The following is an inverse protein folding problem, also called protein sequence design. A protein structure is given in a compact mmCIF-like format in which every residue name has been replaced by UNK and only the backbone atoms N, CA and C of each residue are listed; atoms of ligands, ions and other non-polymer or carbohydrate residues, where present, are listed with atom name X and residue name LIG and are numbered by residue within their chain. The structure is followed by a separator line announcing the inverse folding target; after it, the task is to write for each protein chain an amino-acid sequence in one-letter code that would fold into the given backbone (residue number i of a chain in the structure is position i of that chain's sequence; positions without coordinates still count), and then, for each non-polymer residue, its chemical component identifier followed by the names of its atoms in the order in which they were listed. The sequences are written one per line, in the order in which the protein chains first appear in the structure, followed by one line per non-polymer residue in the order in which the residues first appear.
data_IF_463914564987
#
_entry.id   IF_463914564987
#
_cell.length_a   1.000
_cell.length_b   1.000
_cell.length_c   1.000
_cell.angle_alpha   90.00
_cell.angle_beta   90.00
_cell.angle_gamma   90.00
#
_symmetry.space_group_name_H-M   'P 1'
#
loop_
_entity.id
_entity.type
_entity.pdbx_description
1 polymer ?
#
# COMPACT_ATOMS: atom_id res chain seq x y z
N UNK A 1 -1.09 -22.46 6.96
CA UNK A 1 -0.89 -21.59 5.78
C UNK A 1 -1.65 -20.36 6.46
N UNK A 2 -2.88 -20.52 6.20
CA UNK A 2 -4.12 -19.52 6.69
C UNK A 2 -3.92 -19.03 7.66
N UNK A 3 -3.75 -19.39 8.97
CA UNK A 3 -3.62 -19.30 10.22
C UNK A 3 -2.87 -17.98 10.61
N UNK A 4 -1.27 -18.62 9.94
CA UNK A 4 0.06 -17.33 9.94
C UNK A 4 -0.63 -16.33 9.21
N UNK A 5 -0.54 -16.49 8.03
CA UNK A 5 -1.63 -14.48 7.73
C UNK A 5 -2.38 -13.87 7.75
N UNK A 6 -3.43 -15.00 8.35
CA UNK A 6 -4.33 -14.18 9.68
C UNK A 6 -3.84 -13.13 10.87
N UNK A 7 -2.71 -14.04 11.38
CA UNK A 7 -2.28 -13.37 12.62
C UNK A 7 -1.35 -12.41 12.06
N UNK A 8 -0.61 -12.50 10.56
CA UNK A 8 0.26 -11.92 10.14
C UNK A 8 -0.21 -10.23 9.88
N UNK A 9 -1.52 -10.33 9.42
CA UNK A 9 -2.00 -9.02 9.06
C UNK A 9 -2.24 -7.97 9.06
N UNK A 10 -2.39 -8.06 10.91
CA UNK A 10 -2.45 -6.53 11.79
C UNK A 10 -0.53 -5.71 11.66
N UNK A 11 0.05 -7.26 12.32
CA UNK A 11 1.23 -6.73 11.87
C UNK A 11 1.81 -5.91 10.87
N UNK A 12 1.86 -6.99 9.51
CA UNK A 12 2.33 -5.93 8.05
C UNK A 12 1.31 -4.54 7.85
N UNK A 13 0.09 -4.28 8.13
CA UNK A 13 -0.54 -3.23 8.37
C UNK A 13 0.17 -1.84 9.15
N UNK A 14 0.68 -2.20 10.15
CA UNK A 14 0.59 -1.51 11.40
C UNK A 14 2.31 -1.00 11.28
N UNK A 15 2.91 -1.96 10.16
CA UNK A 15 4.70 -1.40 9.63
C UNK A 15 4.32 -0.90 8.35
N UNK A 16 3.24 -1.13 7.84
CA UNK A 16 3.53 -0.30 6.48
C UNK A 16 3.01 1.13 7.02
N UNK A 17 1.44 1.35 7.48
CA UNK A 17 1.37 2.85 7.99
C UNK A 17 2.41 3.61 8.72
N UNK A 18 2.83 3.39 9.66
CA UNK A 18 4.51 3.71 10.34
C UNK A 18 5.29 4.18 9.33
N UNK A 19 5.68 3.52 8.32
CA UNK A 19 6.72 3.51 7.18
C UNK A 19 5.93 4.15 6.21
N UNK A 20 4.76 4.57 5.84
CA UNK A 20 4.46 5.24 5.14
C UNK A 20 4.26 6.67 5.89
N UNK A 21 3.68 6.76 6.77
CA UNK A 21 3.94 8.26 7.88
C UNK A 21 4.86 9.04 7.71
N UNK A 22 6.00 8.17 7.40
CA UNK A 22 7.61 8.66 7.77
C UNK A 22 7.72 9.18 6.35
N UNK A 23 7.26 8.44 5.27
CA UNK A 23 7.68 8.94 3.90
C UNK A 23 8.26 7.79 2.89
N UNK A 24 8.31 8.16 1.57
CA UNK A 24 8.52 7.08 0.46
C UNK A 24 9.81 6.25 0.48
N UNK A 25 10.94 7.06 1.30
CA UNK A 25 12.11 6.52 1.24
C UNK A 25 12.39 5.13 2.68
N UNK A 26 11.30 5.39 4.14
CA UNK A 26 11.52 4.56 4.83
C UNK A 26 10.63 3.31 4.33
N UNK A 27 9.73 3.14 3.64
CA UNK A 27 8.83 2.54 3.16
C UNK A 27 9.58 1.37 2.46
N UNK A 28 10.71 1.48 1.31
CA UNK A 28 12.18 0.91 0.90
C UNK A 28 12.94 0.42 2.14
N UNK A 29 12.89 0.99 2.65
CA UNK A 29 14.14 0.69 4.06
C UNK A 29 13.13 -0.45 4.78
N UNK A 30 12.04 -0.49 5.04
CA UNK A 30 11.42 -1.45 5.64
C UNK A 30 11.21 -2.71 4.98
N UNK A 31 10.80 -2.43 3.78
CA UNK A 31 10.70 -3.54 2.75
C UNK A 31 12.41 -4.51 2.64
N UNK A 32 12.80 -3.78 2.48
CA UNK A 32 14.48 -4.51 2.33
C UNK A 32 15.00 -5.66 4.05
N UNK A 33 14.69 -4.52 4.84
CA UNK A 33 14.82 -4.84 6.47
C UNK A 33 13.89 -6.20 7.01
N UNK A 34 12.90 -5.93 6.37
CA UNK A 34 11.50 -7.07 6.47
C UNK A 34 12.37 -8.46 5.75
N UNK A 35 12.26 -8.08 4.79
CA UNK A 35 12.60 -8.99 3.38
C UNK A 35 14.02 -10.01 3.73
N UNK A 36 14.86 -9.00 5.22
CA UNK A 36 16.18 -9.71 5.10
C UNK A 36 15.70 -10.23 6.72
N UNK A 37 15.10 -10.25 7.51
CA UNK A 37 14.64 -10.92 9.03
C UNK A 37 13.71 -12.12 8.57
N UNK A 38 12.88 -11.99 7.20
CA UNK A 38 12.00 -12.96 7.24
C UNK A 38 13.08 -14.10 6.62
N UNK A 39 13.93 -13.94 5.80
CA UNK A 39 15.09 -14.58 4.83
C UNK A 39 15.70 -15.19 6.26
N UNK A 40 15.92 -15.12 6.73
CA UNK A 40 16.82 -15.48 8.47
C UNK A 40 16.02 -16.57 9.14
N UNK A 41 14.29 -16.14 9.16
CA UNK A 41 13.95 -17.09 9.85
C UNK A 41 13.29 -18.30 8.99
N UNK A 42 13.44 -18.24 8.02
CA UNK A 42 13.15 -19.19 6.73
C UNK A 42 14.00 -20.05 7.11
N UNK A 43 15.30 -20.04 7.33
CA UNK A 43 16.62 -20.83 7.52
C UNK A 43 16.24 -21.98 8.36
N UNK A 44 16.50 -23.34 7.62
CA UNK A 44 15.93 -24.10 8.32
C UNK A 44 16.89 -24.54 9.67
N UNK A 45 18.33 -24.09 9.84
CA UNK A 45 19.04 -23.95 11.09
C UNK A 45 18.52 -22.93 12.02
N UNK A 46 18.09 -21.70 11.91
CA UNK A 46 17.41 -20.63 12.31
C UNK A 46 15.92 -20.76 13.06
N UNK A 47 15.05 -21.64 12.42
CA UNK A 47 13.90 -21.99 12.06
C UNK A 47 14.46 -22.90 13.44
N UNK A 48 14.58 -23.91 13.74
CA UNK A 48 15.18 -25.00 14.59
C UNK A 48 15.54 -24.35 15.96
N UNK A 49 16.66 -23.35 16.04
CA UNK A 49 17.07 -22.79 16.93
C UNK A 49 15.58 -21.73 17.82
N UNK A 50 15.09 -21.29 16.91
CA UNK A 50 14.25 -19.99 17.59
C UNK A 50 12.78 -21.22 18.14
N UNK A 51 12.74 -22.43 18.11
CA UNK A 51 11.50 -23.45 18.30
C UNK A 51 12.42 -24.29 19.21
N UNK A 52 13.31 -24.01 19.79
CA UNK A 52 13.65 -24.48 21.67
C UNK A 52 13.13 -23.85 22.50
N UNK A 53 12.45 -24.82 23.27
CA UNK A 53 11.56 -24.43 24.44
C UNK A 53 11.98 -23.98 25.60
N UNK A 54 13.83 -23.95 25.84
CA UNK A 54 14.37 -23.46 26.82
C UNK A 54 14.53 -22.06 26.77
N UNK A 55 14.32 -21.46 24.72
CA UNK A 55 15.11 -20.17 24.53
C UNK A 55 13.80 -18.88 24.95
N UNK A 56 14.60 -17.99 25.64
CA UNK A 56 13.80 -16.21 26.25
C UNK A 56 13.48 -15.52 24.66
N UNK A 57 12.69 -15.00 24.88
CA UNK A 57 12.21 -13.90 23.95
C UNK A 57 13.32 -12.92 24.08
N UNK A 58 14.16 -12.56 24.95
CA UNK A 58 15.73 -11.80 24.45
C UNK A 58 16.25 -12.19 23.88
N UNK A 59 16.61 -13.67 24.02
CA UNK A 59 17.86 -14.44 23.24
C UNK A 59 17.44 -14.41 21.96
N UNK A 60 16.13 -15.31 21.50
CA UNK A 60 15.82 -14.86 20.57
C UNK A 60 16.28 -13.70 19.28
N UNK A 61 15.32 -12.73 20.22
CA UNK A 61 15.46 -11.09 19.60
C UNK A 61 16.75 -11.08 19.65
N UNK A 62 17.97 -11.11 20.28
CA UNK A 62 19.55 -10.75 20.31
C UNK A 62 19.95 -11.89 19.15
N UNK A 63 19.70 -13.18 18.53
CA UNK A 63 20.15 -13.77 17.70
C UNK A 63 19.90 -13.59 16.56
N UNK A 64 18.30 -12.97 16.33
CA UNK A 64 17.95 -12.30 15.10
C UNK A 64 18.59 -11.01 14.61
N UNK A 65 18.89 -10.26 15.56
CA UNK A 65 19.31 -9.04 15.20
C UNK A 65 21.14 -9.38 14.99
N UNK A 66 21.85 -10.13 15.61
CA UNK A 66 22.79 -10.93 15.04
C UNK A 66 22.97 -11.22 13.89
N UNK A 67 21.81 -11.98 13.59
CA UNK A 67 22.03 -12.72 12.18
C UNK A 67 21.78 -11.89 11.35
N UNK A 68 21.20 -10.30 11.73
CA UNK A 68 20.67 -9.22 10.18
C UNK A 68 22.33 -8.44 10.51
N UNK A 69 23.17 -8.78 11.00
CA UNK A 69 24.55 -7.97 10.40
C UNK A 69 24.05 -6.48 11.47
N UNK A 70 23.94 -6.09 11.57
CA UNK A 70 23.24 -4.50 12.28
C UNK A 70 22.62 -3.66 11.24
N UNK A 71 22.21 -4.16 10.45
CA UNK A 71 21.45 -3.44 9.12
C UNK A 71 20.20 -3.36 9.76
N UNK A 72 19.93 -3.15 10.41
CA UNK A 72 18.34 -2.96 11.17
C UNK A 72 18.17 -1.66 11.76
N UNK A 73 17.70 -0.49 11.11
CA UNK A 73 17.02 0.29 11.87
C UNK A 73 16.22 0.36 12.97
N UNK A 74 16.56 1.39 14.07
CA UNK A 74 15.52 1.44 15.73
C UNK A 74 14.66 1.04 14.85
N UNK A 75 13.50 1.98 14.27
CA UNK A 75 12.50 1.56 14.25
C UNK A 75 12.08 -0.39 14.05
N UNK A 76 12.86 -0.79 13.65
CA UNK A 76 12.14 -1.76 12.80
C UNK A 76 12.77 -2.80 13.97
N UNK A 77 13.66 -2.62 14.69
CA UNK A 77 14.22 -3.56 15.55
C UNK A 77 13.55 -3.45 16.72
N UNK A 78 12.65 -1.82 17.18
CA UNK A 78 11.57 -2.07 17.64
C UNK A 78 9.88 -2.96 17.05
N UNK A 79 9.80 -2.75 16.46
CA UNK A 79 8.86 -3.22 15.38
C UNK A 79 9.17 -4.88 15.51
N UNK A 80 10.54 -5.29 15.29
CA UNK A 80 10.96 -7.29 15.72
C UNK A 80 11.13 -7.70 17.33
N UNK A 81 11.30 -6.74 18.03
CA UNK A 81 11.04 -6.68 19.18
C UNK A 81 9.67 -7.01 19.90
N UNK A 82 9.07 -6.14 19.14
CA UNK A 82 7.89 -6.62 19.45
C UNK A 82 6.61 -7.55 18.86
N UNK A 83 6.81 -8.27 17.44
CA UNK A 83 6.42 -9.10 17.12
C UNK A 83 7.12 -10.65 18.06
N UNK A 84 8.18 -10.37 18.72
CA UNK A 84 9.05 -11.63 19.22
C UNK A 84 8.26 -11.52 21.03
N UNK A 85 8.19 -10.35 21.53
CA UNK A 85 7.39 -10.17 22.27
C UNK A 85 5.73 -11.16 22.83
N UNK A 86 5.90 -11.09 21.58
CA UNK A 86 3.97 -12.09 20.91
C UNK A 86 4.48 -13.10 20.44
N UNK A 87 5.65 -13.63 20.62
CA UNK A 87 6.01 -15.10 20.76
C UNK A 87 5.59 -15.74 18.66
N UNK A 88 5.44 -13.89 17.78
CA UNK A 88 5.04 -14.42 16.48
C UNK A 88 6.10 -14.29 15.45
N UNK A 89 7.77 -14.66 15.91
CA UNK A 89 9.01 -14.42 15.01
C UNK A 89 8.35 -15.32 14.03
N UNK A 90 8.11 -16.71 13.70
CA UNK A 90 7.44 -17.44 12.61
C UNK A 90 6.66 -17.01 11.94
N UNK A 91 5.96 -15.61 12.36
CA UNK A 91 4.98 -14.81 10.96
C UNK A 91 5.87 -14.12 10.57
N UNK A 92 6.64 -13.70 10.70
CA UNK A 92 7.91 -12.76 9.64
C UNK A 92 7.87 -12.51 8.13
N UNK A 93 7.63 -14.21 7.57
CA UNK A 93 7.73 -14.17 6.55
C UNK A 93 6.36 -13.85 5.55
N UNK A 94 5.18 -14.38 6.15
CA UNK A 94 4.07 -13.71 5.97
C UNK A 94 3.65 -12.40 6.21
N UNK A 95 4.59 -11.87 7.26
CA UNK A 95 4.40 -10.18 7.38
C UNK A 95 5.24 -9.45 6.60
N UNK A 96 6.38 -9.72 5.92
CA UNK A 96 7.43 -9.51 4.79
C UNK A 96 6.32 -9.46 3.70
N UNK A 97 5.83 -10.63 3.05
CA UNK A 97 4.78 -10.72 1.75
C UNK A 97 3.40 -9.72 2.27
N UNK A 98 2.64 -9.66 3.29
CA UNK A 98 1.52 -9.09 3.06
C UNK A 98 2.61 -7.44 3.18
N UNK A 99 3.20 -7.16 3.74
CA UNK A 99 3.78 -5.38 3.99
C UNK A 99 4.03 -5.46 2.26
N UNK A 100 4.80 -6.27 1.30
CA UNK A 100 5.01 -6.16 -0.23
C UNK A 100 3.65 -6.28 -0.67
N UNK A 101 2.75 -6.72 -0.71
CA UNK A 101 1.48 -5.87 -1.06
C UNK A 101 0.71 -5.08 -0.82
N UNK A 102 0.99 -4.61 0.66
CA UNK A 102 0.75 -3.12 1.05
C UNK A 102 1.19 -1.90 0.13
N UNK A 103 2.52 -2.09 0.15
CA UNK A 103 3.21 -0.87 -0.59
C UNK A 103 2.50 -1.03 -1.91
N UNK A 104 2.83 -2.21 -2.59
CA UNK A 104 2.39 -2.30 -3.71
C UNK A 104 1.00 -1.41 -3.84
N UNK A 105 -0.08 -2.11 -3.32
CA UNK A 105 -1.28 -1.29 -3.62
C UNK A 105 -1.08 -0.01 -3.62
N UNK A 106 -0.51 0.38 -2.53
CA UNK A 106 -0.34 2.03 -2.32
C UNK A 106 0.91 2.57 -3.75
N UNK A 107 1.39 1.61 -4.12
CA UNK A 107 3.02 2.48 -5.45
C UNK A 107 1.54 2.41 -6.92
N UNK A 108 0.93 1.38 -6.76
CA UNK A 108 -0.30 1.52 -7.68
C UNK A 108 -0.91 2.31 -8.40
N UNK A 109 0.07 3.24 -9.60
CA UNK A 109 -0.35 3.92 -10.05
C UNK A 109 -2.07 4.01 -10.89
N UNK A 110 -3.14 4.08 -10.14
CA UNK A 110 -4.47 4.52 -10.97
C UNK A 110 -3.97 4.80 -12.49
N UNK A 111 -4.43 4.53 -13.45
CA UNK A 111 -4.52 4.68 -14.65
C UNK A 111 -5.98 5.38 -14.93
N UNK A 112 -6.46 6.73 -14.98
CA UNK A 112 -7.10 7.52 -15.21
C UNK A 112 -7.40 8.07 -16.42
N UNK A 113 -8.64 7.43 -16.74
CA UNK A 113 -9.40 7.78 -18.46
C UNK A 113 -9.89 8.89 -18.00
N UNK A 114 -9.97 10.20 -18.82
CA UNK A 114 -10.82 11.47 -18.36
C UNK A 114 -11.09 11.42 -20.36
N UNK A 115 -12.47 11.51 -19.95
CA UNK A 115 -13.51 11.50 -21.49
C UNK A 115 -13.86 13.07 -21.27
N UNK A 116 -13.45 13.60 -22.24
CA UNK A 116 -13.40 15.12 -22.72
C UNK A 116 -14.39 15.52 -23.50
N UNK A 117 -15.27 16.95 -23.81
CA UNK A 117 -16.00 17.25 -24.84
C UNK A 117 -14.90 17.54 -25.91
N UNK A 118 -13.82 18.35 -25.05
CA UNK A 118 -12.62 19.24 -25.78
C UNK A 118 -11.09 19.02 -25.57
N UNK A 119 -10.36 19.07 -26.31
CA UNK A 119 -8.68 18.68 -25.51
C UNK A 119 -8.87 19.83 -24.71
N UNK A 120 -8.30 18.90 -23.33
CA UNK A 120 -7.74 19.41 -22.79
C UNK A 120 -6.60 20.18 -22.21
N UNK A 121 -5.93 21.38 -21.95
CA UNK A 121 -4.95 22.19 -22.42
C UNK A 121 -3.97 21.42 -21.11
N UNK A 122 -2.55 21.21 -21.13
CA UNK A 122 -1.33 20.87 -20.30
C UNK A 122 -1.94 21.22 -18.99
N UNK A 123 -2.53 22.59 -19.03
CA UNK A 123 -2.87 23.49 -17.24
C UNK A 123 -3.92 22.92 -16.86
N UNK A 124 -4.99 22.34 -17.10
CA UNK A 124 -6.13 21.41 -17.20
C UNK A 124 -6.16 20.57 -16.29
N UNK A 125 -4.73 19.70 -17.71
CA UNK A 125 -4.59 18.03 -17.34
C UNK A 125 -3.93 18.10 -15.74
N UNK A 126 -2.57 19.08 -15.18
CA UNK A 126 -2.21 19.18 -14.10
C UNK A 126 -3.01 19.58 -13.17
N UNK A 127 -4.12 20.02 -13.26
CA UNK A 127 -5.10 20.69 -12.12
C UNK A 127 -5.83 19.34 -11.58
N UNK A 128 -6.46 18.67 -12.56
CA UNK A 128 -6.96 17.64 -12.29
C UNK A 128 -6.46 16.39 -11.96
N UNK A 129 -5.02 15.95 -12.68
CA UNK A 129 -3.94 15.43 -11.84
C UNK A 129 -4.24 15.27 -10.48
N UNK A 130 -3.73 16.18 -10.22
CA UNK A 130 -3.55 17.05 -8.79
C UNK A 130 -4.50 16.88 -7.69
N UNK A 131 -5.94 16.80 -8.11
CA UNK A 131 -7.16 17.20 -7.55
C UNK A 131 -7.68 15.53 -7.27
N UNK A 132 -7.37 14.46 -8.70
CA UNK A 132 -7.76 13.26 -8.62
C UNK A 132 -6.29 12.23 -7.65
N UNK A 133 -5.32 12.75 -7.70
CA UNK A 133 -4.38 11.95 -6.85
C UNK A 133 -4.61 12.63 -5.01
N UNK A 134 -4.89 13.65 -5.22
CA UNK A 134 -5.42 14.29 -3.68
C UNK A 134 -6.98 13.29 -3.23
N UNK A 135 -7.69 12.85 -4.16
CA UNK A 135 -8.71 12.16 -3.83
C UNK A 135 -8.64 10.94 -4.03
N UNK A 136 -7.87 10.05 -4.76
CA UNK A 136 -7.76 8.60 -4.67
C UNK A 136 -6.18 8.42 -3.95
N UNK A 137 -5.72 9.33 -3.43
CA UNK A 137 -4.43 8.86 -2.75
C UNK A 137 -3.22 8.55 -3.28
N UNK A 138 -3.95 7.89 -4.48
CA UNK A 138 -2.63 7.28 -5.52
C UNK A 138 -1.84 8.26 -6.11
N UNK A 139 -0.93 7.64 -6.92
CA UNK A 139 -0.37 8.87 -8.61
C UNK A 139 -0.90 8.17 -9.29
N UNK A 140 -2.11 9.08 -10.41
CA UNK A 140 -2.08 9.25 -11.30
C UNK A 140 -1.64 9.24 -12.88
N UNK A 141 -2.06 8.51 -13.28
CA UNK A 141 -1.89 8.25 -15.23
C UNK A 141 -2.45 8.68 -15.73
N UNK A 142 -2.81 10.31 -16.37
CA UNK A 142 -4.22 10.70 -17.15
C UNK A 142 -3.89 10.08 -18.69
N UNK A 143 -4.65 9.36 -19.01
CA UNK A 143 -5.06 9.50 -20.31
C UNK A 143 -6.47 10.11 -20.94
N UNK A 144 -6.20 11.27 -21.80
CA UNK A 144 -7.23 11.85 -22.13
C UNK A 144 -8.11 11.46 -23.77
N UNK A 145 -9.26 11.45 -23.59
CA UNK A 145 -10.25 10.90 -24.68
C UNK A 145 -11.01 11.91 -24.53
N UNK A 146 -10.64 12.08 -26.45
CA UNK A 146 -11.93 13.43 -26.73
C UNK A 146 -13.15 12.41 -27.07
N UNK A 147 -14.65 12.57 -26.64
CA UNK A 147 -15.97 12.17 -26.73
C UNK A 147 -16.46 13.77 -27.30
N UNK A 148 -17.19 13.98 -28.45
CA UNK A 148 -18.05 15.29 -29.08
C UNK A 148 -19.37 14.85 -28.29
N UNK A 149 -19.39 13.44 -28.12
CA UNK A 149 -20.78 13.51 -27.98
C UNK A 149 -21.21 14.21 -25.94
N UNK A 150 -20.55 14.48 -25.66
CA UNK A 150 -20.32 15.10 -24.58
C UNK A 150 -20.60 16.72 -24.72
N UNK A 151 -21.52 17.14 -24.19
CA UNK A 151 -21.93 19.05 -24.38
C UNK A 151 -20.92 19.33 -23.73
N UNK A 152 -20.45 19.07 -22.46
CA UNK A 152 -19.14 19.87 -21.77
C UNK A 152 -18.98 18.87 -20.51
N UNK A 153 -17.69 19.33 -20.07
CA UNK A 153 -17.74 18.74 -18.42
C UNK A 153 -16.72 17.43 -18.89
N UNK A 154 -16.60 16.94 -18.02
CA UNK A 154 -15.50 15.43 -17.94
C UNK A 154 -15.79 13.84 -17.64
N UNK A 155 -16.08 12.85 -17.86
CA UNK A 155 -15.93 11.95 -17.68
C UNK A 155 -15.06 11.28 -16.81
N UNK A 156 -14.86 10.68 -15.39
CA UNK A 156 -13.64 10.60 -14.89
C UNK A 156 -13.73 8.89 -14.96
N UNK A 157 -13.04 8.22 -15.73
CA UNK A 157 -12.76 6.51 -14.90
C UNK A 157 -11.44 6.33 -14.67
N UNK A 158 -11.81 5.34 -13.17
CA UNK A 158 -10.45 4.60 -12.70
C UNK A 158 -11.09 2.90 -12.22
N UNK A 159 -10.72 2.19 -13.22
CA UNK A 159 -10.83 0.57 -13.06
C UNK A 159 -12.81 0.58 -12.65
N UNK A 160 -13.15 0.45 -11.57
CA UNK A 160 -14.53 0.66 -11.52
C UNK A 160 -15.22 1.59 -10.83
N UNK A 161 -14.32 2.55 -10.76
CA UNK A 161 -15.00 3.95 -10.40
C UNK A 161 -15.53 5.20 -11.53
N UNK A 162 -16.54 5.37 -11.66
CA UNK A 162 -16.60 6.20 -12.52
C UNK A 162 -17.68 7.42 -11.97
N UNK A 163 -16.85 8.58 -11.79
CA UNK A 163 -16.93 9.65 -11.88
C UNK A 163 -17.57 11.31 -13.33
N UNK A 164 -18.82 10.80 -13.30
CA UNK A 164 -19.27 11.86 -14.16
C UNK A 164 -19.92 13.17 -13.63
N UNK A 165 -18.94 13.65 -14.46
CA UNK A 165 -19.00 15.59 -14.26
C UNK A 165 -19.45 16.01 -15.52
N UNK A 166 -20.20 15.48 -16.49
CA UNK A 166 -20.27 16.21 -17.50
C UNK A 166 -21.89 17.37 -17.61
N UNK A 167 -22.04 17.91 -18.28
CA UNK A 167 -23.20 18.43 -18.20
C UNK A 167 -24.43 17.96 -18.83
N UNK A 168 -24.16 16.68 -19.44
CA UNK A 168 -24.95 16.08 -20.02
C UNK A 168 -25.78 15.04 -18.54
N UNK A 169 -24.81 14.76 -17.69
CA UNK A 169 -24.92 13.75 -16.41
C UNK A 169 -25.39 14.61 -15.72
N UNK A 170 -25.18 15.94 -15.49
CA UNK A 170 -25.80 16.91 -14.44
C UNK A 170 -27.31 17.35 -14.85
N UNK A 171 -27.74 17.07 -16.57
CA UNK A 171 -29.19 17.93 -16.55
C UNK A 171 -29.96 16.14 -16.71
N UNK A 172 -29.30 14.98 -16.98
CA UNK A 172 -30.21 14.34 -16.69
C UNK A 172 -30.56 13.82 -15.26
N UNK A 173 -29.77 13.79 -13.90
CA UNK A 173 -30.27 14.26 -12.77
C UNK A 173 -31.16 15.12 -12.23
N UNK A 174 -31.17 16.57 -12.88
CA UNK A 174 -32.13 17.46 -12.78
C UNK A 174 -33.65 17.01 -13.60
N UNK A 175 -33.54 16.63 -14.74
CA UNK A 175 -34.78 15.86 -15.23
C UNK A 175 -35.54 14.60 -14.39
N UNK A 176 -34.73 13.88 -13.84
CA UNK A 176 -35.28 12.81 -12.76
C UNK A 176 -35.76 13.56 -11.56
N UNK A 177 -35.09 14.86 -11.04
CA UNK A 177 -35.41 15.21 -9.84
C UNK A 177 -36.88 16.10 -10.09
N UNK A 178 -36.99 16.53 -11.16
CA UNK A 178 -38.22 17.48 -11.55
C UNK A 178 -39.57 16.51 -12.01
N UNK A 179 -38.87 15.59 -12.38
CA UNK A 179 -40.48 14.26 -12.89
C UNK A 179 -40.47 13.43 -11.61
N UNK A 180 -39.98 13.26 -10.26
CA UNK A 180 -40.69 13.09 -8.98
C UNK A 180 -41.55 14.17 -8.05
#
# INVERSE_FOLDING_TARGET
MAELTTVARPYAKAAFEYANAEGKLELTVWSTQLALAAAIVQDAEFARYLSRPSMTVAEQTTALFAACGGELSASVRNFLSLVAANKRLMALPAIAELYEEEKAKSEKTADVVVTSAFGLSDEQEQVLAKQLAAKLVRRINIRTEIDTTLIGGVVVRTGDLVIDASVRGKLAKLSATLNT
#
